data_IF_625456338166
#
_entry.id   IF_625456338166
#
_cell.length_a   1.000
_cell.length_b   1.000
_cell.length_c   1.000
_cell.angle_alpha   90.00
_cell.angle_beta   90.00
_cell.angle_gamma   90.00
#
_symmetry.space_group_name_H-M   'P 1'
#
loop_
_entity.id
_entity.type
_entity.pdbx_description
1 polymer ?
#
# COMPACT_ATOMS: atom_id res chain seq x y z
N UNK A 1 -1.20 12.78 23.59
CA UNK A 1 -0.46 13.97 23.11
C UNK A 1 -0.24 14.23 22.08
N UNK A 2 -0.21 15.63 21.29
CA UNK A 2 0.13 16.03 19.84
C UNK A 2 0.85 15.15 19.06
N UNK A 3 0.91 15.03 17.84
CA UNK A 3 2.09 14.70 17.18
C UNK A 3 3.34 15.74 16.89
N UNK A 4 4.29 15.51 16.97
CA UNK A 4 5.62 16.55 16.65
C UNK A 4 5.41 17.77 15.85
N UNK A 5 4.58 17.25 14.62
CA UNK A 5 4.20 17.98 13.39
C UNK A 5 3.58 19.38 13.96
N UNK A 6 2.08 18.59 14.29
CA UNK A 6 0.94 19.94 15.25
C UNK A 6 1.70 20.80 15.75
N UNK A 7 2.78 20.37 17.19
CA UNK A 7 3.26 21.15 18.20
C UNK A 7 4.10 22.24 17.37
N UNK A 8 4.94 21.44 16.73
CA UNK A 8 5.48 22.88 15.88
C UNK A 8 4.83 23.77 15.04
N UNK A 9 3.65 23.26 14.56
CA UNK A 9 2.53 24.17 13.47
C UNK A 9 2.01 25.14 14.81
N UNK A 10 1.74 24.68 15.78
CA UNK A 10 1.34 25.48 16.74
C UNK A 10 2.29 27.25 17.32
N UNK A 11 3.74 26.46 17.26
CA UNK A 11 4.61 27.23 17.59
C UNK A 11 4.63 28.54 16.86
N UNK A 12 4.65 27.80 15.66
CA UNK A 12 5.06 28.80 14.23
C UNK A 12 3.97 29.65 13.74
N UNK A 13 2.46 29.39 14.09
CA UNK A 13 1.46 30.50 13.79
C UNK A 13 1.55 31.44 15.35
N UNK A 14 2.30 30.97 16.36
CA UNK A 14 2.24 32.00 17.70
C UNK A 14 3.73 33.14 17.08
N UNK A 15 4.56 32.63 16.06
CA UNK A 15 5.93 33.26 16.14
C UNK A 15 5.82 34.56 15.68
N UNK A 16 4.62 34.94 14.91
CA UNK A 16 3.66 36.02 13.78
C UNK A 16 4.92 36.34 12.90
N UNK A 17 5.36 34.94 12.80
CA UNK A 17 6.64 35.06 11.23
C UNK A 17 5.68 33.99 10.33
N UNK A 18 5.70 34.48 8.89
CA UNK A 18 5.73 33.60 8.05
C UNK A 18 6.43 32.32 7.68
N UNK A 19 5.60 31.20 7.56
CA UNK A 19 5.90 29.70 7.26
C UNK A 19 7.38 29.36 6.58
N UNK A 20 7.34 30.61 5.46
CA UNK A 20 8.32 30.85 4.66
C UNK A 20 9.42 30.64 4.89
N UNK A 21 9.07 32.46 5.41
CA UNK A 21 10.48 32.90 6.55
C UNK A 21 11.44 32.23 7.58
N UNK A 22 10.37 31.17 7.83
CA UNK A 22 11.00 30.61 8.94
C UNK A 22 11.72 29.35 7.97
N UNK A 23 10.87 28.90 7.18
CA UNK A 23 11.69 27.64 6.67
C UNK A 23 12.92 28.32 5.90
N UNK A 24 13.31 29.58 5.56
CA UNK A 24 14.31 30.03 4.75
C UNK A 24 15.14 30.10 5.55
N UNK A 25 14.66 30.84 7.02
CA UNK A 25 15.83 30.55 8.28
C UNK A 25 16.50 29.33 8.36
N UNK A 26 15.92 28.75 8.34
CA UNK A 26 16.15 27.46 8.93
C UNK A 26 16.79 26.32 7.70
N UNK A 27 16.82 27.06 6.26
CA UNK A 27 17.65 26.24 5.60
C UNK A 27 16.72 25.16 4.72
N UNK A 28 15.42 24.97 4.83
CA UNK A 28 13.77 23.68 4.56
C UNK A 28 13.98 24.44 3.62
N UNK A 29 13.82 23.36 2.32
CA UNK A 29 13.28 23.85 1.15
C UNK A 29 11.32 23.92 1.53
N UNK A 30 10.80 25.03 1.30
CA UNK A 30 9.67 25.34 1.16
C UNK A 30 8.19 24.13 0.91
N UNK A 31 8.85 23.54 0.41
CA UNK A 31 8.05 21.97 0.05
C UNK A 31 8.33 20.53 1.20
N UNK A 32 9.73 21.25 1.40
CA UNK A 32 9.61 19.95 3.35
C UNK A 32 9.25 20.34 4.02
N UNK A 33 8.83 21.95 3.96
CA UNK A 33 8.54 22.48 5.24
C UNK A 33 7.10 22.30 4.98
N UNK A 34 6.23 22.33 3.76
CA UNK A 34 4.80 21.84 3.74
C UNK A 34 4.31 20.44 3.93
N UNK A 35 5.13 19.74 3.52
CA UNK A 35 5.19 18.19 3.87
C UNK A 35 5.48 17.59 5.32
N UNK A 36 6.27 18.62 6.07
CA UNK A 36 6.09 18.28 7.04
C UNK A 36 5.45 18.61 8.11
N UNK A 37 4.48 20.05 7.57
CA UNK A 37 3.05 20.53 8.45
C UNK A 37 2.14 19.37 8.18
N UNK A 38 1.83 18.78 6.91
CA UNK A 38 1.22 18.03 6.94
C UNK A 38 1.12 16.67 7.18
N UNK A 39 1.75 16.21 8.02
CA UNK A 39 2.22 14.98 8.27
C UNK A 39 3.25 13.90 8.00
N UNK A 40 4.07 14.61 7.00
CA UNK A 40 5.38 14.32 6.93
C UNK A 40 6.48 14.48 8.11
N UNK A 41 7.71 13.87 7.91
CA UNK A 41 8.81 13.93 7.99
C UNK A 41 9.78 14.67 8.15
N UNK A 42 10.92 15.45 8.64
CA UNK A 42 11.95 15.95 8.82
C UNK A 42 12.92 15.05 9.50
N UNK A 43 14.35 15.25 9.18
CA UNK A 43 15.60 14.16 9.59
C UNK A 43 15.75 15.46 10.73
N UNK A 44 16.59 14.70 11.73
CA UNK A 44 17.23 15.25 13.11
C UNK A 44 17.83 16.65 12.87
N UNK A 45 18.41 16.41 12.15
CA UNK A 45 18.95 17.74 11.91
C UNK A 45 18.34 18.92 11.08
N UNK A 46 17.61 18.56 10.58
CA UNK A 46 16.30 19.56 10.03
C UNK A 46 15.98 20.28 11.16
N UNK A 47 14.78 19.50 11.82
CA UNK A 47 14.06 19.59 12.67
C UNK A 47 15.44 20.75 14.21
N UNK A 48 16.36 20.53 14.11
CA UNK A 48 17.52 20.87 15.20
C UNK A 48 17.54 22.51 14.50
N UNK A 49 17.77 23.01 13.60
CA UNK A 49 18.02 24.08 12.66
C UNK A 49 16.67 24.85 13.07
N UNK A 50 15.61 24.56 13.01
CA UNK A 50 13.98 24.69 12.76
C UNK A 50 13.41 25.41 14.10
N UNK A 51 14.15 24.08 15.16
CA UNK A 51 14.10 24.66 16.64
C UNK A 51 14.97 25.73 17.00
N UNK A 52 16.24 26.08 16.26
CA UNK A 52 17.01 27.02 16.85
C UNK A 52 16.82 28.25 16.28
N UNK A 53 16.02 28.34 15.14
CA UNK A 53 15.03 29.55 14.32
C UNK A 53 13.96 29.88 15.30
N UNK A 54 13.13 28.64 15.87
CA UNK A 54 11.91 28.86 16.51
C UNK A 54 12.20 29.27 17.89
N UNK A 55 14.01 29.34 18.34
CA UNK A 55 13.97 29.88 19.92
C UNK A 55 13.17 28.94 20.80
N UNK A 56 13.04 27.55 20.52
CA UNK A 56 13.10 26.13 21.19
C UNK A 56 14.36 25.29 21.09
N UNK A 57 13.87 24.31 22.40
CA UNK A 57 14.85 23.30 22.29
C UNK A 57 14.08 21.86 22.08
N UNK A 58 14.59 20.86 21.02
CA UNK A 58 13.68 19.09 21.11
C UNK A 58 14.67 18.56 21.65
N UNK A 59 14.28 17.88 22.97
CA UNK A 59 14.87 17.03 23.55
C UNK A 59 14.12 15.39 23.21
N UNK A 60 15.21 15.15 22.90
CA UNK A 60 14.96 13.60 22.29
C UNK A 60 15.38 12.93 23.65
N UNK A 61 14.25 12.22 24.35
CA UNK A 61 14.49 10.62 25.36
C UNK A 61 14.76 10.01 24.52
N UNK A 62 16.15 9.47 24.92
CA UNK A 62 16.40 8.07 23.93
C UNK A 62 15.83 7.07 25.23
N UNK A 63 14.74 6.46 25.05
CA UNK A 63 14.25 5.23 26.10
C UNK A 63 15.33 4.34 25.88
N UNK A 64 16.19 4.51 26.84
CA UNK A 64 17.12 3.92 27.76
C UNK A 64 16.59 2.47 27.98
N UNK A 65 14.98 2.12 27.75
CA UNK A 65 14.51 0.54 27.73
C UNK A 65 14.92 -0.26 26.62
N UNK A 66 15.57 -1.06 26.94
CA UNK A 66 16.65 -2.07 26.03
C UNK A 66 15.53 -2.08 24.89
N UNK A 67 15.50 -1.71 23.71
CA UNK A 67 14.59 -1.97 22.36
C UNK A 67 15.19 -3.79 23.10
N UNK A 68 13.94 -4.45 22.62
CA UNK A 68 13.81 -5.87 22.79
C UNK A 68 15.17 -6.16 21.66
N UNK A 69 16.02 -6.20 21.70
CA UNK A 69 17.09 -6.60 21.02
C UNK A 69 16.75 -6.70 19.40
N UNK A 70 17.00 -5.81 18.76
CA UNK A 70 16.69 -5.60 17.45
C UNK A 70 16.57 -7.23 17.14
N UNK A 71 15.54 -7.94 16.47
CA UNK A 71 15.74 -9.47 16.32
C UNK A 71 16.64 -10.03 14.84
N UNK A 72 17.79 -9.97 15.05
CA UNK A 72 19.30 -10.34 14.43
C UNK A 72 18.08 -11.29 13.71
N UNK A 73 17.66 -10.77 12.21
CA UNK A 73 17.45 -11.56 11.17
C UNK A 73 16.38 -12.69 11.98
N UNK A 74 15.35 -12.79 12.73
CA UNK A 74 15.00 -13.43 13.17
C UNK A 74 15.12 -14.99 12.53
N UNK A 75 15.97 -15.39 13.47
CA UNK A 75 16.60 -17.19 13.38
C UNK A 75 15.53 -17.65 12.40
N UNK A 76 15.70 -17.71 11.12
CA UNK A 76 14.67 -17.94 10.54
C UNK A 76 13.32 -19.36 11.36
N UNK A 77 12.33 -18.99 11.62
CA UNK A 77 11.96 -19.72 13.05
C UNK A 77 11.73 -21.13 12.17
N UNK A 78 12.39 -21.92 12.64
CA UNK A 78 12.35 -23.39 12.50
C UNK A 78 11.08 -24.12 12.87
N UNK A 79 9.84 -23.41 13.54
CA UNK A 79 8.91 -23.39 13.37
C UNK A 79 8.06 -23.96 12.61
N UNK A 80 7.91 -25.63 12.61
CA UNK A 80 7.42 -25.93 11.11
C UNK A 80 6.21 -25.46 10.48
N UNK A 81 6.22 -24.90 9.61
CA UNK A 81 4.85 -23.84 8.99
C UNK A 81 4.15 -24.64 8.66
N UNK A 82 2.75 -24.95 9.68
CA UNK A 82 1.48 -26.36 9.14
C UNK A 82 1.43 -25.37 7.94
N UNK A 83 1.57 -26.74 7.14
CA UNK A 83 1.00 -26.41 5.55
C UNK A 83 -0.35 -25.58 5.57
N UNK A 84 -0.68 -24.30 4.75
CA UNK A 84 -2.30 -24.55 4.82
C UNK A 84 -2.75 -25.13 3.44
N UNK A 85 -4.10 -25.82 4.16
CA UNK A 85 -4.59 -26.60 3.27
C UNK A 85 -5.51 -25.48 2.00
N UNK A 86 -5.69 -26.03 1.37
CA UNK A 86 -6.39 -25.04 0.00
C UNK A 86 -8.05 -24.37 0.56
N UNK A 87 -8.42 -24.92 1.28
CA UNK A 87 -9.76 -24.61 1.84
C UNK A 87 -9.22 -23.43 2.95
N UNK A 88 -8.90 -23.51 3.85
CA UNK A 88 -8.28 -22.46 4.53
C UNK A 88 -7.71 -21.52 3.89
N UNK A 89 -6.77 -21.95 2.68
CA UNK A 89 -5.97 -20.82 1.85
C UNK A 89 -6.97 -19.91 1.18
N UNK A 90 -8.48 -20.49 0.61
CA UNK A 90 -9.59 -20.27 -0.32
C UNK A 90 -10.34 -19.28 0.93
N UNK A 91 -10.90 -19.78 2.00
CA UNK A 91 -11.44 -18.92 3.36
C UNK A 91 -11.07 -17.57 3.73
N UNK A 92 -9.33 -17.76 3.56
CA UNK A 92 -8.89 -16.40 3.44
C UNK A 92 -8.73 -15.76 2.74
N UNK A 93 -8.58 -16.27 1.82
CA UNK A 93 -8.33 -15.25 0.20
C UNK A 93 -9.88 -14.18 0.58
N UNK A 94 -11.12 -14.80 0.67
CA UNK A 94 -12.37 -14.37 0.45
C UNK A 94 -12.72 -13.40 1.55
N UNK A 95 -12.00 -13.47 2.87
CA UNK A 95 -12.28 -12.51 3.84
C UNK A 95 -12.02 -11.91 3.75
N UNK A 96 -10.41 -11.57 3.51
CA UNK A 96 -9.66 -10.22 2.95
C UNK A 96 -10.31 -9.51 1.47
N UNK A 97 -11.15 -10.72 0.67
CA UNK A 97 -11.36 -9.90 -0.28
C UNK A 97 -13.00 -9.15 0.44
N UNK A 98 -13.35 -9.67 0.87
CA UNK A 98 -14.70 -9.13 1.76
C UNK A 98 -14.05 -7.84 2.42
N UNK A 99 -13.25 -8.07 3.10
CA UNK A 99 -12.69 -6.74 4.30
C UNK A 99 -12.06 -5.83 3.33
N UNK A 100 -11.32 -5.91 2.03
CA UNK A 100 -11.08 -4.87 1.01
C UNK A 100 -12.15 -3.87 0.70
N UNK A 101 -13.46 -4.85 0.67
CA UNK A 101 -14.71 -4.74 -0.27
C UNK A 101 -15.31 -3.51 1.12
N UNK A 102 -15.65 -3.80 2.40
CA UNK A 102 -16.09 -2.84 2.77
C UNK A 102 -15.39 -1.95 3.78
N UNK A 103 -14.14 -2.21 3.83
CA UNK A 103 -13.10 -0.83 4.56
C UNK A 103 -12.38 -0.07 3.33
N UNK A 104 -12.62 -0.16 2.47
CA UNK A 104 -12.19 0.71 1.15
C UNK A 104 -10.62 1.27 1.36
N UNK A 105 -9.97 0.77 1.49
CA UNK A 105 -8.56 0.50 1.13
C UNK A 105 -8.57 1.94 0.76
N UNK A 106 -7.42 3.29 0.89
CA UNK A 106 -6.98 4.40 -0.03
C UNK A 106 -6.51 4.03 -0.90
N UNK A 107 -6.04 3.03 -1.61
CA UNK A 107 -5.37 2.30 -2.52
C UNK A 107 -6.45 1.66 -3.46
N UNK A 108 -6.61 1.71 -4.38
CA UNK A 108 -7.63 0.41 -5.61
C UNK A 108 -6.44 -0.78 -5.63
N UNK A 109 -5.21 -0.99 -5.61
CA UNK A 109 -4.27 -2.03 -5.65
C UNK A 109 -3.44 -2.15 -5.06
N UNK A 110 -3.12 -3.01 -4.20
CA UNK A 110 -1.71 -3.09 -3.25
C UNK A 110 -1.56 -4.86 -2.72
N UNK A 111 -0.42 -4.36 -2.06
CA UNK A 111 0.28 -5.79 -1.46
C UNK A 111 0.68 -5.57 0.06
N UNK A 112 -0.33 -6.81 0.89
CA UNK A 112 -0.45 -6.51 2.25
C UNK A 112 0.22 -8.12 2.82
N UNK A 113 1.31 -7.96 3.02
CA UNK A 113 1.56 -8.93 4.31
C UNK A 113 1.27 -8.94 5.36
N UNK A 114 0.42 -10.56 5.33
CA UNK A 114 -0.36 -11.50 6.84
C UNK A 114 0.57 -11.95 7.55
N UNK A 115 1.46 -11.57 8.50
CA UNK A 115 2.39 -11.80 8.85
C UNK A 115 2.05 -12.98 9.62
N UNK A 116 0.66 -13.51 10.42
CA UNK A 116 0.09 -14.78 11.34
C UNK A 116 0.48 -15.76 10.87
N UNK A 117 0.22 -15.80 8.50
CA UNK A 117 0.58 -16.65 7.96
C UNK A 117 1.81 -16.58 6.88
N UNK A 118 2.33 -15.32 7.38
CA UNK A 118 3.61 -14.87 6.53
C UNK A 118 3.37 -15.05 5.23
N UNK A 119 2.11 -15.16 4.69
CA UNK A 119 2.19 -15.01 2.83
C UNK A 119 1.68 -13.62 2.68
N UNK A 120 2.19 -13.16 1.51
CA UNK A 120 1.24 -11.60 0.63
C UNK A 120 0.11 -12.03 0.44
N UNK A 121 -0.70 -11.09 0.67
CA UNK A 121 -1.99 -10.74 -0.13
C UNK A 121 -1.81 -9.63 -1.36
N UNK A 122 -2.55 -9.93 -2.71
CA UNK A 122 -2.41 -8.93 -3.54
C UNK A 122 -4.16 -8.81 -3.49
N UNK A 123 -4.28 -7.53 -3.26
CA UNK A 123 -5.60 -7.35 -3.75
C UNK A 123 -5.79 -5.81 -4.89
N UNK A 124 -7.20 -6.12 -5.70
CA UNK A 124 -7.74 -5.40 -7.25
C UNK A 124 -8.51 -5.19 -6.65
N UNK A 125 -9.18 -4.00 -6.45
CA UNK A 125 -10.01 -3.04 -6.06
C UNK A 125 -10.71 -2.45 -7.62
N UNK A 126 -9.95 -2.81 -8.89
CA UNK A 126 -10.05 -1.49 -9.83
C UNK A 126 -11.66 -2.33 -10.69
N UNK A 127 -12.40 -1.48 -10.67
CA UNK A 127 -13.93 -1.99 -12.01
C UNK A 127 -13.66 -1.54 -12.82
N UNK A 128 -13.15 -3.23 -13.75
CA UNK A 128 -13.21 -2.79 -14.87
C UNK A 128 -14.19 -2.51 -15.71
N UNK A 129 -15.01 -1.08 -15.94
CA UNK A 129 -15.99 -1.16 -15.75
C UNK A 129 -16.55 -1.69 -17.48
N UNK A 130 -15.18 -1.96 -18.65
CA UNK A 130 -15.69 -2.01 -19.76
C UNK A 130 -15.62 -3.54 -20.70
N UNK A 131 -14.92 -3.81 -19.88
CA UNK A 131 -14.80 -5.69 -20.00
C UNK A 131 -14.05 -6.45 -18.50
N UNK A 132 -15.14 -6.87 -17.69
CA UNK A 132 -14.67 -7.96 -16.19
C UNK A 132 -13.85 -9.04 -17.35
N UNK A 133 -13.57 -9.40 -18.11
CA UNK A 133 -12.62 -10.45 -18.56
C UNK A 133 -10.78 -10.32 -18.21
N UNK A 134 -10.77 -8.69 -18.42
CA UNK A 134 -9.38 -8.74 -18.27
C UNK A 134 -8.78 -8.69 -16.30
N UNK A 135 -9.97 -8.28 -15.76
CA UNK A 135 -9.83 -8.89 -14.58
C UNK A 135 -8.85 -10.15 -14.49
N UNK A 136 -9.86 -11.29 -15.00
CA UNK A 136 -9.41 -12.72 -14.90
C UNK A 136 -7.58 -12.95 -15.38
N UNK A 137 -7.89 -11.83 -16.56
CA UNK A 137 -6.42 -12.31 -17.56
C UNK A 137 -5.45 -11.53 -16.25
N UNK A 138 -5.47 -10.41 -15.91
CA UNK A 138 -4.36 -10.13 -15.59
C UNK A 138 -3.72 -10.67 -14.04
N UNK A 139 -5.52 -11.67 -13.75
CA UNK A 139 -4.61 -12.15 -12.31
C UNK A 139 -4.11 -13.56 -12.39
N UNK A 140 -4.75 -14.14 -13.84
CA UNK A 140 -3.83 -15.24 -14.61
C UNK A 140 -2.42 -15.25 -15.40
N UNK A 141 -1.92 -13.72 -15.19
CA UNK A 141 -0.78 -13.34 -16.32
C UNK A 141 -0.11 -13.27 -14.54
N UNK A 142 0.01 -12.49 -13.88
CA UNK A 142 0.15 -12.58 -12.37
C UNK A 142 0.46 -13.79 -11.39
N UNK A 143 -0.03 -14.90 -12.24
CA UNK A 143 -0.10 -16.01 -11.14
C UNK A 143 0.97 -17.21 -12.11
N UNK A 144 0.75 -16.66 -13.66
CA UNK A 144 2.24 -17.60 -14.68
C UNK A 144 3.22 -16.81 -14.19
N UNK A 145 3.88 -15.83 -14.08
CA UNK A 145 4.84 -15.30 -13.92
C UNK A 145 5.41 -15.51 -12.55
N UNK A 146 4.23 -15.50 -11.51
CA UNK A 146 5.17 -15.45 -9.96
C UNK A 146 5.37 -17.58 -10.06
N UNK A 147 4.68 -18.51 -10.65
CA UNK A 147 5.17 -19.53 -10.74
C UNK A 147 6.82 -19.37 -11.39
N UNK A 148 6.92 -19.21 -12.64
CA UNK A 148 8.22 -19.06 -13.46
C UNK A 148 8.85 -18.78 -12.33
N UNK A 149 8.97 -17.91 -11.55
CA UNK A 149 10.51 -17.38 -10.54
C UNK A 149 10.20 -18.32 -9.09
N UNK A 150 9.12 -19.41 -8.95
CA UNK A 150 8.89 -19.85 -8.06
C UNK A 150 8.51 -20.32 -6.70
N UNK A 151 7.24 -18.85 -7.12
CA UNK A 151 6.60 -17.89 -6.16
C UNK A 151 5.07 -19.01 -6.33
N UNK A 152 4.11 -19.64 -5.38
CA UNK A 152 3.23 -20.33 -5.01
C UNK A 152 1.85 -19.38 -4.85
N UNK A 153 1.22 -19.29 -5.89
CA UNK A 153 -0.50 -18.72 -5.27
C UNK A 153 -1.00 -19.77 -4.64
N UNK A 154 -1.62 -19.53 -3.34
CA UNK A 154 -2.11 -20.73 -2.44
C UNK A 154 -4.15 -20.43 -2.90
N UNK A 155 -4.40 -19.37 -3.32
CA UNK A 155 -5.85 -19.29 -3.51
C UNK A 155 -6.47 -17.62 -3.85
N UNK A 156 -7.13 -18.01 -5.19
CA UNK A 156 -7.85 -16.67 -4.99
C UNK A 156 -9.14 -16.05 -4.50
N UNK A 157 -9.35 -15.09 -4.11
CA UNK A 157 -10.72 -14.98 -3.22
C UNK A 157 -11.19 -13.60 -4.05
N UNK A 158 -12.66 -14.07 -3.89
CA UNK A 158 -13.91 -12.53 -4.72
C UNK A 158 -14.57 -12.11 -3.18
N UNK A 159 -14.92 -10.64 -3.19
CA UNK A 159 -15.41 -9.95 -2.37
C UNK A 159 -16.24 -9.05 -2.76
N UNK A 160 -17.62 -8.91 -2.09
CA UNK A 160 -18.49 -8.15 -2.81
C UNK A 160 -19.54 -9.16 -3.04
N UNK A 161 -20.82 -9.36 -2.04
CA UNK A 161 -21.86 -10.74 -1.96
C UNK A 161 -22.61 -10.16 -2.99
N UNK A 162 -23.24 -11.13 -3.36
CA UNK A 162 -24.43 -11.36 -4.65
C UNK A 162 -25.29 -10.42 -4.70
N UNK A 163 -25.34 -9.08 -3.90
CA UNK A 163 -26.10 -8.17 -3.98
C UNK A 163 -26.47 -7.23 -5.05
N UNK A 164 -26.16 -7.59 -5.93
CA UNK A 164 -26.29 -7.15 -7.56
C UNK A 164 -27.10 -7.81 -8.12
N UNK A 165 -28.11 -8.22 -8.09
CA UNK A 165 -29.00 -8.58 -9.24
C UNK A 165 -29.00 -7.92 -9.78
N UNK A 166 -28.55 -6.70 -10.59
CA UNK A 166 -28.58 -6.03 -11.93
C UNK A 166 -27.09 -5.24 -12.18
N UNK A 167 -25.84 -5.31 -11.69
CA UNK A 167 -24.58 -5.09 -11.79
C UNK A 167 -23.58 -5.67 -11.85
N UNK A 168 -23.28 -7.11 -13.10
CA UNK A 168 -22.59 -8.20 -12.86
C UNK A 168 -21.09 -8.39 -12.69
N UNK A 169 -20.83 -7.39 -11.02
CA UNK A 169 -19.30 -7.12 -11.48
C UNK A 169 -18.87 -7.58 -9.83
N UNK A 170 -18.48 -8.54 -9.11
CA UNK A 170 -17.20 -8.45 -8.16
C UNK A 170 -16.69 -7.48 -8.26
N UNK A 171 -16.52 -6.34 -7.33
CA UNK A 171 -15.67 -5.55 -6.78
C UNK A 171 -14.41 -5.56 -6.57
N UNK A 172 -14.12 -6.28 -5.92
CA UNK A 172 -12.89 -6.88 -5.02
C UNK A 172 -11.79 -8.30 -5.74
N UNK A 173 -10.78 -8.62 -5.89
CA UNK A 173 -10.37 -9.42 -6.15
C UNK A 173 -9.23 -9.52 -5.34
N UNK A 174 -8.78 -10.85 -4.68
CA UNK A 174 -7.57 -11.10 -4.16
C UNK A 174 -6.92 -12.12 -4.59
N UNK A 175 -5.26 -12.27 -4.42
CA UNK A 175 -4.90 -13.46 -4.57
C UNK A 175 -3.70 -13.65 -3.22
N UNK A 176 -3.93 -14.80 -2.70
CA UNK A 176 -3.02 -14.99 -1.74
C UNK A 176 -1.57 -15.76 -2.15
N UNK A 177 -0.55 -15.25 -1.89
CA UNK A 177 0.69 -15.62 -2.33
C UNK A 177 1.67 -16.26 -0.86
N UNK A 178 2.12 -17.91 -1.20
CA UNK A 178 2.91 -18.37 -0.50
C UNK A 178 4.68 -17.51 -0.70
N UNK A 179 4.73 -16.10 0.28
CA UNK A 179 5.82 -15.93 0.01
C UNK A 179 5.94 -14.89 0.52
N UNK A 180 7.23 -14.65 1.66
CA UNK A 180 7.55 -14.30 2.87
C UNK A 180 8.21 -12.29 2.42
N UNK A 181 8.34 -11.56 3.26
CA UNK A 181 8.35 -10.28 3.27
C UNK A 181 9.69 -10.07 2.67
N UNK A 182 10.42 -11.20 2.44
CA UNK A 182 12.12 -10.66 1.27
C UNK A 182 12.11 -10.88 0.29
N UNK A 183 10.85 -11.45 -0.48
CA UNK A 183 10.78 -11.66 -1.75
C UNK A 183 9.86 -10.66 -1.86
N UNK A 184 8.92 -10.07 -1.38
CA UNK A 184 8.04 -8.42 -1.46
C UNK A 184 8.42 -8.13 -2.64
N UNK A 185 9.48 -7.13 -2.56
CA UNK A 185 10.11 -6.45 -3.84
C UNK A 185 9.63 -7.27 -5.12
N UNK A 186 9.88 -8.67 -5.23
CA UNK A 186 10.04 -9.34 -6.38
C UNK A 186 8.44 -9.14 -6.92
N UNK A 187 7.76 -9.75 -5.91
CA UNK A 187 6.24 -9.75 -6.30
C UNK A 187 5.96 -8.76 -6.81
N UNK A 188 6.29 -7.24 -6.41
CA UNK A 188 5.66 -6.08 -6.39
C UNK A 188 5.68 -5.97 -7.65
N UNK A 189 7.08 -6.00 -8.13
CA UNK A 189 7.46 -6.00 -9.45
C UNK A 189 6.51 -6.83 -10.59
N UNK A 190 6.48 -7.94 -10.29
CA UNK A 190 5.41 -8.49 -11.08
C UNK A 190 3.72 -8.29 -11.26
N UNK A 191 3.40 -7.68 -10.36
CA UNK A 191 2.15 -7.12 -10.12
C UNK A 191 2.05 -5.84 -10.97
N UNK A 192 3.45 -4.80 -11.03
CA UNK A 192 3.35 -3.67 -11.19
C UNK A 192 3.10 -3.52 -13.08
N UNK A 193 4.24 -4.87 -13.31
CA UNK A 193 4.38 -4.81 -14.71
C UNK A 193 2.72 -5.57 -15.31
N UNK A 194 2.16 -6.52 -14.86
CA UNK A 194 1.36 -7.07 -15.35
C UNK A 194 -0.35 -6.14 -15.49
N UNK A 195 -0.68 -5.36 -14.16
CA UNK A 195 -0.68 -4.53 -13.82
C UNK A 195 -1.03 -3.22 -14.94
N UNK A 196 0.06 -2.74 -14.95
CA UNK A 196 0.51 -1.47 -15.87
C UNK A 196 -0.48 -2.11 -17.49
N UNK A 197 0.23 -3.42 -18.20
CA UNK A 197 -0.64 -4.22 -19.22
C UNK A 197 -1.72 -3.86 -19.36
N UNK A 198 -2.95 -4.35 -17.96
CA UNK A 198 -4.31 -4.65 -18.27
C UNK A 198 -4.81 -2.94 -18.39
N UNK A 199 -3.88 -2.04 -17.69
CA UNK A 199 -4.31 -0.29 -17.97
C UNK A 199 -3.87 -0.10 -19.56
N UNK A 200 -3.42 -0.67 -20.14
CA UNK A 200 -3.18 -0.23 -21.66
C UNK A 200 -4.14 -1.16 -22.12
N UNK A 201 -4.14 -2.30 -21.99
CA UNK A 201 -5.52 -3.22 -23.20
C UNK A 201 -6.79 -2.43 -22.38
N UNK A 202 -7.12 -2.11 -21.49
CA UNK A 202 -8.53 -0.96 -21.32
C UNK A 202 -8.27 0.26 -21.40
N UNK A 203 -7.07 0.86 -21.71
CA UNK A 203 -7.28 2.32 -22.40
C UNK A 203 -7.42 1.96 -24.21
N UNK A 204 -7.12 0.62 -24.33
CA UNK A 204 -7.21 0.51 -26.17
C UNK A 204 -8.78 0.26 -26.38
N UNK A 205 -9.01 -0.63 -25.60
CA UNK A 205 -10.88 -0.97 -25.58
C UNK A 205 -11.90 0.27 -25.51
N UNK A 206 -11.08 1.28 -24.29
CA UNK A 206 -11.88 2.57 -24.45
C UNK A 206 -11.77 3.31 -25.57
N UNK A 207 -10.79 3.25 -26.61
CA UNK A 207 -10.36 4.51 -27.44
C UNK A 207 -11.25 3.27 -29.17
N UNK A 208 -11.17 2.55 -28.95
CA UNK A 208 -11.99 1.97 -29.82
C UNK A 208 -13.97 1.99 -29.90
N UNK A 209 -14.08 1.91 -28.53
CA UNK A 209 -15.68 2.22 -27.98
C UNK A 209 -15.95 3.86 -28.49
N UNK A 210 -14.91 4.42 -28.56
CA UNK A 210 -15.16 5.87 -28.57
C UNK A 210 -15.02 5.93 -30.43
N UNK A 211 -14.43 5.70 -30.90
CA UNK A 211 -14.06 5.44 -32.28
C UNK A 211 -15.61 4.78 -32.73
N UNK A 212 -15.87 4.39 -32.46
CA UNK A 212 -17.52 3.29 -33.14
C UNK A 212 -18.32 4.38 -32.90
N UNK A 213 -18.60 4.89 -31.63
CA UNK A 213 -19.80 5.44 -31.26
C UNK A 213 -19.67 7.18 -31.95
N UNK A 214 -18.51 7.63 -32.97
CA UNK A 214 -18.39 8.52 -33.86
C UNK A 214 -18.75 8.28 -35.07
N UNK A 215 -18.79 6.62 -35.28
CA UNK A 215 -19.51 6.69 -36.67
C UNK A 215 -21.06 6.62 -36.80
N UNK A 216 -21.88 6.14 -36.10
CA UNK A 216 -23.25 5.73 -35.61
C UNK A 216 -23.86 7.45 -35.14
#
# INVERSE_FOLDING_TARGET
>A
MKPLSQQVREIVQQSQTSPSAIAKAAGINQSAMSRFMNDGSLTMEKLDRLAKVLGVSVTTDVSLIPRPPEKGRPAKSTEKRTKMNKKQAKSLADRYAQDAFENNFSSRRGIWHIVQVDCLLYYNNNPYAIDDTVRSGELNRIEKQLKAVGIKVLARGEGGDALRSKIDAFYTATMLIDCSVDRQPEVVKIIEEETSRSDQEVNELVAIKRQRNLAD
#
